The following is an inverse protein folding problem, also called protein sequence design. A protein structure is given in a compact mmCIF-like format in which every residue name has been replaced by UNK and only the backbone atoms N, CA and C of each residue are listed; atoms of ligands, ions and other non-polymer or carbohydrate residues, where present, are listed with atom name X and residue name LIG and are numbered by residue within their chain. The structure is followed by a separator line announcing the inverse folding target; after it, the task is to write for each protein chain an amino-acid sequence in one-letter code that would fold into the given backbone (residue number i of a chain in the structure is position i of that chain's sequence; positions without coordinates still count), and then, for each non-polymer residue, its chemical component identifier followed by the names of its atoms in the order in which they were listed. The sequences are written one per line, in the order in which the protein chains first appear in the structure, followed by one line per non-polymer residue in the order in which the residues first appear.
data_IF_695505103146
#
_entry.id   IF_695505103146
#
_cell.length_a   1.000
_cell.length_b   1.000
_cell.length_c   1.000
_cell.angle_alpha   90.00
_cell.angle_beta   90.00
_cell.angle_gamma   90.00
#
_symmetry.space_group_name_H-M   'P 1'
#
loop_
_entity.id
_entity.type
_entity.pdbx_description
1 polymer ?
#
# COMPACT_ATOMS: atom_id res chain seq x y z
N UNK A 1 -19.93 -21.47 15.51
CA UNK A 1 -20.00 -20.85 14.63
C UNK A 1 -19.38 -19.67 14.86
N UNK A 2 -18.70 -18.94 14.37
CA UNK A 2 -18.43 -17.45 14.93
C UNK A 2 -18.92 -16.30 14.04
N UNK A 3 -19.56 -16.07 14.85
CA UNK A 3 -20.51 -14.83 14.58
C UNK A 3 -20.07 -13.36 14.31
N UNK A 4 -19.26 -13.09 14.74
CA UNK A 4 -18.09 -11.98 14.28
C UNK A 4 -16.82 -12.27 14.17
N UNK A 5 -16.07 -11.76 12.73
CA UNK A 5 -14.40 -11.93 12.77
C UNK A 5 -14.22 -11.04 13.71
N UNK A 6 -12.96 -11.67 14.98
CA UNK A 6 -12.09 -10.96 15.65
C UNK A 6 -10.78 -11.04 15.44
N UNK A 7 -10.06 -10.19 15.24
CA UNK A 7 -8.59 -10.29 15.38
C UNK A 7 -8.18 -11.63 15.73
N UNK A 8 -8.58 -12.32 16.83
CA UNK A 8 -8.58 -13.15 17.76
C UNK A 8 -8.51 -14.62 16.81
N UNK A 9 -9.78 -14.60 16.53
CA UNK A 9 -10.55 -15.51 15.41
C UNK A 9 -9.38 -16.20 14.26
N UNK A 10 -8.89 -14.64 13.81
CA UNK A 10 -8.06 -14.64 12.45
C UNK A 10 -6.89 -15.20 13.01
N UNK A 11 -6.29 -15.49 14.11
CA UNK A 11 -5.21 -15.54 14.13
C UNK A 11 -5.32 -17.25 14.48
N UNK A 12 -6.63 -17.81 14.63
CA UNK A 12 -6.62 -19.53 14.36
C UNK A 12 -7.21 -20.07 13.49
N UNK A 13 -7.27 -18.89 11.97
CA UNK A 13 -7.83 -19.40 10.62
C UNK A 13 -6.95 -20.58 10.17
N UNK A 14 -7.80 -22.11 9.79
CA UNK A 14 -6.88 -22.97 8.94
C UNK A 14 -7.61 -22.79 7.82
N UNK A 15 -6.86 -23.96 7.33
CA UNK A 15 -7.21 -24.45 5.61
C UNK A 15 -8.60 -24.49 5.25
N UNK A 16 -9.24 -25.33 6.29
CA UNK A 16 -10.31 -25.74 5.97
C UNK A 16 -11.42 -24.44 5.89
N UNK A 17 -11.36 -24.00 6.98
CA UNK A 17 -11.99 -22.45 7.31
C UNK A 17 -11.93 -21.36 5.71
N UNK A 18 -10.45 -21.40 5.37
CA UNK A 18 -10.57 -20.10 4.11
C UNK A 18 -11.59 -21.08 2.80
N UNK A 19 -11.80 -22.14 2.68
CA UNK A 19 -12.56 -22.77 1.78
C UNK A 19 -13.93 -22.88 1.94
N UNK A 20 -14.40 -22.07 2.81
CA UNK A 20 -15.68 -22.41 3.33
C UNK A 20 -16.29 -20.89 2.75
N UNK A 21 -17.16 -20.83 2.26
CA UNK A 21 -17.98 -19.73 1.36
C UNK A 21 -18.48 -18.84 2.13
N UNK A 22 -19.00 -19.25 3.56
CA UNK A 22 -19.34 -18.39 4.51
C UNK A 22 -18.53 -17.64 5.29
N UNK A 23 -17.22 -18.08 5.28
CA UNK A 23 -16.45 -17.29 5.62
C UNK A 23 -15.82 -16.07 4.91
N UNK A 24 -15.69 -16.35 3.53
CA UNK A 24 -15.20 -15.03 2.46
C UNK A 24 -16.14 -14.46 2.84
N UNK A 25 -17.53 -14.40 2.52
CA UNK A 25 -18.30 -13.22 2.88
C UNK A 25 -18.32 -12.67 3.83
N UNK A 26 -17.76 -13.25 5.46
CA UNK A 26 -17.35 -12.34 6.37
C UNK A 26 -16.22 -11.99 6.65
N UNK A 27 -15.49 -12.36 5.85
CA UNK A 27 -14.15 -11.32 5.47
C UNK A 27 -14.31 -10.43 4.92
N UNK A 28 -15.30 -10.52 3.93
CA UNK A 28 -15.52 -9.43 2.68
C UNK A 28 -15.79 -7.73 3.53
N UNK A 29 -17.26 -8.75 4.19
CA UNK A 29 -18.48 -7.75 5.25
C UNK A 29 -17.54 -6.92 6.30
N UNK A 30 -16.23 -7.56 6.81
CA UNK A 30 -15.57 -7.12 7.71
C UNK A 30 -14.28 -6.30 6.99
N UNK A 31 -13.53 -6.20 5.68
CA UNK A 31 -13.61 -5.48 5.19
C UNK A 31 -14.12 -3.85 5.24
N UNK A 32 -14.99 -4.21 4.56
CA UNK A 32 -16.24 -2.93 4.70
C UNK A 32 -16.08 -2.48 5.80
N UNK A 33 -16.38 -3.25 7.23
CA UNK A 33 -15.97 -2.72 8.59
C UNK A 33 -15.32 -1.74 8.58
N UNK A 34 -13.67 -2.22 8.49
CA UNK A 34 -12.60 -1.78 8.48
C UNK A 34 -12.93 -0.64 7.26
N UNK A 35 -13.00 -0.68 6.57
CA UNK A 35 -12.99 0.75 5.32
C UNK A 35 -14.13 1.61 5.75
N UNK A 36 -15.21 1.56 6.62
CA UNK A 36 -16.06 2.06 7.14
C UNK A 36 -15.44 3.07 9.00
N UNK A 37 -14.25 1.95 9.31
CA UNK A 37 -13.93 2.44 10.55
C UNK A 37 -12.50 3.37 10.53
N UNK A 38 -11.63 2.93 8.89
CA UNK A 38 -10.59 3.96 8.97
C UNK A 38 -9.53 3.44 9.54
N UNK A 39 -9.39 2.26 9.76
CA UNK A 39 -8.14 1.34 10.93
C UNK A 39 -7.08 0.39 9.84
N UNK A 40 -5.92 1.34 9.49
CA UNK A 40 -4.95 0.83 8.75
C UNK A 40 -4.14 -0.40 9.32
N UNK A 41 -3.99 -0.20 10.49
CA UNK A 41 -3.20 -1.38 11.39
C UNK A 41 -4.16 -2.57 11.51
N UNK A 42 -5.31 -2.66 11.83
CA UNK A 42 -6.31 -3.81 11.97
C UNK A 42 -6.27 -4.51 10.47
N UNK A 43 -6.36 -3.33 9.31
CA UNK A 43 -6.11 -4.05 8.10
C UNK A 43 -4.66 -4.88 7.86
N UNK A 44 -3.96 -4.08 7.92
CA UNK A 44 -2.91 -4.38 8.36
C UNK A 44 -2.94 -6.10 8.73
N UNK A 45 -3.06 -6.34 10.24
CA UNK A 45 -2.57 -7.85 10.82
C UNK A 45 -3.82 -8.68 9.86
N UNK A 46 -5.04 -8.39 9.28
CA UNK A 46 -5.98 -9.04 8.98
C UNK A 46 -4.75 -9.80 7.39
N UNK A 47 -4.86 -8.80 6.64
CA UNK A 47 -3.55 -9.25 5.67
C UNK A 47 -2.87 -10.16 6.05
N UNK A 48 -1.88 -10.21 7.03
CA UNK A 48 -0.74 -10.77 7.01
C UNK A 48 -1.33 -12.06 8.15
N UNK A 49 -2.62 -12.15 8.33
CA UNK A 49 -3.28 -13.02 8.96
C UNK A 49 -3.49 -14.01 7.77
N UNK A 50 -3.94 -13.45 6.94
CA UNK A 50 -5.01 -14.26 5.84
C UNK A 50 -4.34 -14.80 4.97
N UNK A 51 -2.97 -13.86 4.30
CA UNK A 51 -1.66 -14.13 3.55
C UNK A 51 -1.07 -15.52 3.74
N UNK A 52 -1.10 -15.35 5.31
CA UNK A 52 -0.03 -16.41 5.75
C UNK A 52 -0.70 -17.82 5.84
N UNK A 53 -2.06 -18.06 6.24
CA UNK A 53 -2.67 -19.36 5.67
C UNK A 53 -3.25 -19.40 4.27
N UNK A 54 -3.50 -18.83 3.60
CA UNK A 54 -3.09 -18.64 1.92
C UNK A 54 -2.22 -18.95 1.39
N UNK A 55 -0.52 -18.88 1.90
CA UNK A 55 0.33 -19.37 1.23
C UNK A 55 0.28 -21.35 1.65
N UNK A 56 -0.08 -21.51 1.99
CA UNK A 56 -0.37 -23.08 2.22
C UNK A 56 -1.43 -23.22 1.64
N UNK A 57 -2.60 -22.86 1.08
CA UNK A 57 -4.01 -23.46 0.20
C UNK A 57 -3.27 -23.46 -0.77
N UNK A 58 -4.74 -23.89 -1.63
CA UNK A 58 -4.35 -24.22 -3.37
C UNK A 58 -4.98 -22.75 -3.91
N UNK A 59 -4.09 -22.62 -4.95
CA UNK A 59 -4.44 -22.06 -6.34
C UNK A 59 -5.94 -21.44 -6.44
N UNK A 60 -6.61 -21.91 -5.97
CA UNK A 60 -8.51 -21.55 -6.41
C UNK A 60 -8.77 -20.52 -4.88
N UNK A 61 -8.05 -21.10 -3.79
CA UNK A 61 -8.17 -20.23 -2.56
C UNK A 61 -7.58 -19.09 -2.63
N UNK A 62 -6.03 -19.31 -2.81
CA UNK A 62 -5.55 -18.08 -3.15
C UNK A 62 -5.60 -17.10 -4.50
N UNK A 63 -6.69 -17.56 -5.50
CA UNK A 63 -7.60 -16.41 -6.52
C UNK A 63 -8.80 -15.71 -6.01
N UNK A 64 -9.69 -16.59 -4.60
CA UNK A 64 -10.47 -16.07 -4.87
C UNK A 64 -10.32 -14.91 -3.71
N UNK A 65 -9.39 -14.87 -2.88
CA UNK A 65 -8.98 -14.26 -1.98
C UNK A 65 -8.57 -12.66 -2.16
N UNK A 66 -7.60 -13.18 -3.48
CA UNK A 66 -6.89 -11.73 -4.02
C UNK A 66 -7.14 -10.59 -3.91
N UNK A 67 -8.88 -10.10 -4.47
CA UNK A 67 -9.44 -9.22 -4.37
C UNK A 67 -9.41 -8.74 -3.02
N UNK A 68 -9.66 -9.34 -1.86
CA UNK A 68 -9.87 -8.82 -0.49
C UNK A 68 -8.06 -8.79 -0.01
N UNK A 69 -7.46 -9.26 -0.30
CA UNK A 69 -5.94 -9.09 -0.25
C UNK A 69 -5.41 -7.64 -0.58
N UNK A 70 -5.73 -7.58 -1.40
CA UNK A 70 -5.27 -6.27 -2.39
C UNK A 70 -6.17 -5.23 -1.87
N UNK A 71 -7.56 -5.15 -1.13
CA UNK A 71 -8.36 -4.40 -0.47
C UNK A 71 -7.85 -4.20 0.62
N UNK A 72 -7.22 -4.71 1.86
CA UNK A 72 -6.68 -5.24 2.86
C UNK A 72 -5.20 -4.35 2.79
N UNK A 73 -4.57 -4.77 1.76
CA UNK A 73 -3.12 -4.44 1.70
C UNK A 73 -3.61 -2.72 1.03
N UNK A 74 -3.98 -2.45 0.25
CA UNK A 74 -4.31 -0.63 -0.04
C UNK A 74 -4.54 -0.27 1.28
N UNK A 75 -6.05 -0.71 2.31
CA UNK A 75 -6.11 0.18 3.71
C UNK A 75 -4.53 0.68 4.50
N UNK A 76 -4.26 -0.52 4.58
CA UNK A 76 -2.53 -0.95 5.45
C UNK A 76 -1.53 -0.18 4.95
N UNK A 77 -1.98 0.79 3.32
CA UNK A 77 -0.82 1.28 2.57
C UNK A 77 -0.22 2.58 3.40
N UNK A 78 -0.35 2.86 4.25
CA UNK A 78 0.05 3.92 5.23
C UNK A 78 1.04 3.56 5.96
N UNK A 79 1.50 1.80 6.33
CA UNK A 79 2.53 1.76 7.18
C UNK A 79 3.54 0.90 6.78
N UNK A 80 3.46 0.95 5.20
CA UNK A 80 4.24 0.12 4.23
C UNK A 80 5.34 0.88 3.76
N UNK A 81 6.49 0.21 3.70
CA UNK A 81 7.89 1.30 3.08
C UNK A 81 6.94 1.57 1.78
N UNK A 82 8.25 2.90 0.97
CA UNK A 82 7.66 2.98 0.38
C UNK A 82 7.76 2.50 -1.22
N UNK A 83 8.81 1.50 -1.20
CA UNK A 83 9.21 0.48 -2.43
C UNK A 83 7.93 -0.43 -2.52
N UNK A 84 7.30 -0.67 -1.41
CA UNK A 84 6.19 -1.76 -1.13
C UNK A 84 5.34 -0.96 -1.56
N UNK A 85 4.85 0.57 -1.24
CA UNK A 85 3.79 1.21 -1.84
C UNK A 85 4.02 1.55 -3.53
N UNK A 86 5.21 1.51 -3.84
CA UNK A 86 5.50 1.78 -5.09
C UNK A 86 5.07 0.40 -6.13
N UNK A 87 5.69 -0.70 -5.83
CA UNK A 87 5.53 -2.10 -6.05
C UNK A 87 3.81 -2.40 -6.19
N UNK A 88 2.88 -2.49 -4.78
CA UNK A 88 1.96 -2.79 -4.70
C UNK A 88 0.89 -2.00 -5.02
N UNK A 89 0.89 -0.46 -5.98
CA UNK A 89 -0.35 -0.03 -6.39
C UNK A 89 -0.02 -0.53 -7.78
N UNK A 90 1.50 -0.85 -8.71
CA UNK A 90 1.63 -0.85 -10.15
C UNK A 90 1.15 -2.27 -9.98
N UNK A 91 1.35 -3.23 -9.70
CA UNK A 91 0.64 -4.64 -9.76
C UNK A 91 -0.86 -4.74 -9.37
N UNK A 92 -1.42 -4.17 -8.67
CA UNK A 92 -2.49 -4.56 -7.94
C UNK A 92 -4.23 -3.71 -8.85
N UNK A 93 -3.12 -1.83 -9.24
CA UNK A 93 -4.76 -1.55 -9.10
C UNK A 93 -5.78 -1.67 -10.18
N UNK A 94 -5.02 -2.75 -11.06
CA UNK A 94 -6.49 -3.27 -12.20
C UNK A 94 -7.04 -4.34 -10.78
N UNK A 95 -7.28 -4.89 -10.36
CA UNK A 95 -7.50 -5.69 -9.16
C UNK A 95 -8.53 -4.69 -8.25
N UNK A 96 -7.50 -3.76 -7.54
CA UNK A 96 -8.55 -2.77 -7.16
C UNK A 96 -9.55 -2.48 -7.26
N UNK A 97 -9.75 -1.44 -8.36
CA UNK A 97 -10.60 -0.76 -9.22
C UNK A 97 -11.67 -1.52 -10.02
N UNK A 98 -11.50 -3.36 -10.49
CA UNK A 98 -12.76 -3.91 -10.45
C UNK A 98 -13.28 -4.38 -9.17
N UNK A 99 -13.40 -3.89 -7.88
CA UNK A 99 -13.96 -3.90 -6.70
C UNK A 99 -14.89 -2.77 -6.65
N UNK A 100 -16.15 -2.98 -6.23
CA UNK A 100 -16.87 -1.74 -6.13
C UNK A 100 -16.52 -1.42 -5.14
N UNK A 101 -16.56 -1.95 -4.01
CA UNK A 101 -16.28 -1.60 -2.29
C UNK A 101 -15.04 -0.87 -1.98
N UNK A 102 -14.13 -0.89 -3.01
CA UNK A 102 -13.01 -0.13 -2.71
C UNK A 102 -12.87 1.33 -2.95
N UNK A 103 -12.62 2.54 -2.04
CA UNK A 103 -12.43 3.53 -2.74
C UNK A 103 -11.04 4.11 -2.50
N UNK A 104 -10.50 3.65 -3.94
CA UNK A 104 -8.98 3.60 -3.94
C UNK A 104 -8.22 4.95 -3.85
N UNK A 105 -8.98 5.95 -4.86
CA UNK A 105 -8.76 7.30 -4.27
C UNK A 105 -8.58 7.64 -3.13
N UNK A 106 -9.68 7.51 -2.39
CA UNK A 106 -10.10 8.14 -0.82
C UNK A 106 -8.72 7.34 0.35
N UNK A 107 -8.31 5.99 -0.20
CA UNK A 107 -6.85 5.37 0.96
C UNK A 107 -6.31 5.62 0.16
N UNK A 108 -5.91 6.53 -1.13
CA UNK A 108 -4.75 7.08 -1.45
C UNK A 108 -4.52 8.86 -0.78
N UNK A 109 -5.67 9.46 -0.98
CA UNK A 109 -5.73 11.02 -0.17
C UNK A 109 -5.36 10.61 1.65
N UNK A 110 -5.59 9.52 1.84
CA UNK A 110 -5.65 9.04 3.15
C UNK A 110 -4.02 9.04 3.71
N UNK A 111 -3.22 8.31 2.84
CA UNK A 111 -1.85 8.19 2.69
C UNK A 111 -1.67 9.50 2.70
N UNK A 112 -1.59 10.21 2.05
CA UNK A 112 -1.32 11.65 1.59
C UNK A 112 -1.11 12.67 2.69
N UNK A 113 -2.37 12.83 3.34
CA UNK A 113 -2.99 12.90 4.10
C UNK A 113 -1.88 12.68 5.58
N UNK A 114 -1.30 11.74 5.67
CA UNK A 114 -0.19 11.25 6.89
C UNK A 114 1.08 12.40 6.88
N UNK A 115 0.90 12.65 5.45
CA UNK A 115 2.62 13.37 5.07
C UNK A 115 1.66 14.81 4.42
N UNK A 116 1.02 15.52 5.23
CA UNK A 116 0.84 17.11 5.12
C UNK A 116 1.58 17.80 5.33
N UNK A 117 2.10 17.44 6.71
CA UNK A 117 3.27 18.62 7.16
C UNK A 117 4.49 19.07 6.46
N UNK A 118 4.76 17.76 5.13
CA UNK A 118 5.95 18.04 4.64
C UNK A 118 5.33 17.89 3.11
N UNK A 119 5.69 19.41 2.42
CA UNK A 119 4.83 19.05 1.07
C UNK A 119 6.53 18.82 0.10
N UNK A 120 7.26 18.31 0.37
CA UNK A 120 8.54 18.20 -0.10
C UNK A 120 8.12 16.37 -0.45
N UNK A 121 7.79 15.82 1.24
CA UNK A 121 7.71 14.16 0.72
C UNK A 121 6.24 13.83 0.41
N UNK A 122 5.22 14.93 -0.01
CA UNK A 122 3.86 14.65 -0.57
C UNK A 122 4.30 14.35 -1.73
N UNK A 123 5.04 15.63 -2.39
CA UNK A 123 5.65 15.36 -3.90
C UNK A 123 6.57 14.44 -4.09
N UNK A 124 7.41 13.81 -3.59
CA UNK A 124 8.13 12.72 -3.85
C UNK A 124 7.25 11.26 -3.42
N UNK A 125 6.40 11.29 -2.70
CA UNK A 125 5.14 10.25 -2.72
C UNK A 125 4.11 10.00 -3.81
N UNK A 126 3.31 11.70 -4.33
CA UNK A 126 3.36 11.69 -5.68
C UNK A 126 4.07 11.00 -6.81
N UNK A 127 5.01 11.67 -7.01
CA UNK A 127 5.75 10.93 -8.23
C UNK A 127 6.46 9.43 -7.72
N UNK A 128 5.98 9.21 -6.83
CA UNK A 128 6.01 7.66 -6.51
C UNK A 128 5.04 7.24 -7.71
N UNK A 129 3.37 6.98 -6.77
CA UNK A 129 2.51 6.51 -7.64
C UNK A 129 2.27 6.69 -8.68
N UNK A 130 2.89 8.09 -9.54
CA UNK A 130 2.50 8.26 -10.54
C UNK A 130 3.66 7.57 -11.51
N UNK A 131 4.79 7.44 -10.50
CA UNK A 131 5.77 6.41 -11.70
C UNK A 131 5.34 4.81 -11.60
N UNK A 132 4.81 4.56 -10.65
CA UNK A 132 4.15 2.99 -10.13
C UNK A 132 3.19 2.43 -11.40
N UNK A 133 1.99 3.61 -11.57
CA UNK A 133 1.22 3.43 -12.62
C UNK A 133 2.27 3.67 -14.07
N UNK A 134 2.91 4.57 -14.65
CA UNK A 134 3.22 4.81 -15.59
C UNK A 134 4.39 3.39 -15.77
N UNK A 135 4.93 2.90 -14.91
CA UNK A 135 6.11 1.42 -14.96
C UNK A 135 4.49 -0.27 -15.04
N UNK A 136 3.78 0.43 -14.58
CA UNK A 136 2.85 -0.93 -14.59
C UNK A 136 2.51 -2.18 -15.37
N UNK A 137 2.87 -3.36 -14.96
CA UNK A 137 2.61 -4.43 -16.22
C UNK A 137 1.06 -5.15 -15.88
N UNK A 138 0.16 -3.87 -15.31
CA UNK A 138 -1.07 -4.87 -15.37
C UNK A 138 -1.96 -4.99 -16.89
N UNK A 139 -2.55 -5.68 -17.21
CA UNK A 139 -3.09 -5.77 -18.39
C UNK A 139 -4.52 -5.14 -18.35
N UNK A 140 -5.40 -4.60 -18.73
CA UNK A 140 -6.68 -4.13 -18.96
C UNK A 140 -7.39 -5.01 -20.11
N UNK A 141 -7.02 -5.34 -21.26
CA UNK A 141 -7.66 -6.20 -21.92
C UNK A 141 -6.75 -7.58 -22.54
N UNK A 142 -7.51 -8.44 -23.46
CA UNK A 142 -6.46 -9.26 -24.33
C UNK A 142 -5.84 -8.73 -25.67
N UNK A 143 -6.71 -7.32 -26.20
CA UNK A 143 -6.25 -6.95 -27.20
C UNK A 143 -5.50 -6.19 -27.30
N UNK A 144 -4.24 -6.08 -28.20
CA UNK A 144 -3.01 -5.02 -28.62
C UNK A 144 -3.78 -3.92 -28.59
N UNK A 145 -3.17 -2.83 -28.08
CA UNK A 145 -2.95 -1.37 -28.60
C UNK A 145 -2.27 -0.99 -29.41
N UNK A 146 -2.57 0.35 -30.26
CA UNK A 146 -2.03 0.77 -31.38
C UNK A 146 -1.74 2.17 -30.88
N UNK A 147 -0.39 2.17 -30.51
CA UNK A 147 0.10 3.40 -30.25
C UNK A 147 1.12 3.83 -31.15
N UNK A 148 1.60 5.12 -31.23
CA UNK A 148 2.89 5.74 -32.16
C UNK A 148 4.01 4.77 -32.56
N UNK A 149 4.79 3.86 -31.84
CA UNK A 149 5.80 3.01 -32.03
C UNK A 149 5.78 1.98 -32.33
N UNK A 150 3.90 1.66 -32.58
CA UNK A 150 3.59 0.47 -33.56
C UNK A 150 2.68 -0.17 -32.01
N UNK A 151 2.16 -1.33 -32.48
CA UNK A 151 1.40 -2.36 -31.50
C UNK A 151 1.86 -2.94 -30.84
N UNK A 152 1.25 -2.66 -29.63
CA UNK A 152 1.94 -3.40 -27.89
C UNK A 152 0.50 -3.89 -27.39
N UNK A 153 1.35 -4.64 -26.24
CA UNK A 153 0.52 -5.17 -25.13
C UNK A 153 -0.38 -4.29 -24.69
N UNK A 154 -1.42 -4.58 -24.53
CA UNK A 154 -2.21 -3.65 -23.58
C UNK A 154 -2.69 -3.65 -22.16
N UNK A 155 -0.83 -3.15 -21.91
CA UNK A 155 -0.33 -3.01 -20.23
C UNK A 155 -0.40 -1.70 -19.68
N UNK A 156 -0.98 -1.32 -18.55
CA UNK A 156 -1.38 0.25 -17.72
C UNK A 156 -0.66 1.28 -18.27
N UNK A 157 0.55 0.90 -17.91
CA UNK A 157 2.06 1.88 -18.54
C UNK A 157 1.36 2.12 -20.28
N UNK A 158 1.37 1.55 -21.07
CA UNK A 158 0.75 1.93 -22.28
C UNK A 158 -0.44 2.17 -22.89
N UNK A 159 -1.26 2.14 -21.87
CA UNK A 159 -2.48 3.01 -21.58
C UNK A 159 -2.22 4.37 -21.46
N UNK A 160 -1.26 4.39 -20.48
CA UNK A 160 -1.38 5.83 -19.53
C UNK A 160 -0.35 6.55 -21.06
N UNK A 161 0.55 5.73 -21.39
CA UNK A 161 1.42 6.50 -23.08
C UNK A 161 0.96 7.08 -24.10
N UNK A 162 -0.31 6.04 -24.11
CA UNK A 162 -1.66 6.59 -25.31
C UNK A 162 -2.82 7.70 -24.94
N UNK A 163 -2.88 7.81 -23.72
CA UNK A 163 -3.62 9.00 -23.38
C UNK A 163 -3.11 9.99 -23.45
N UNK A 164 -1.83 10.15 -22.72
CA UNK A 164 -0.96 11.20 -23.01
C UNK A 164 -0.36 11.45 -24.00
N UNK A 165 -0.32 11.04 -24.89
CA UNK A 165 -0.18 11.42 -26.48
C UNK A 165 -1.67 12.02 -27.34
N UNK A 166 -2.71 11.49 -26.90
CA UNK A 166 -4.12 11.85 -27.23
C UNK A 166 -4.61 13.25 -26.69
N UNK A 167 -4.06 13.21 -25.22
CA UNK A 167 -4.49 14.38 -24.26
C UNK A 167 -3.15 14.83 -24.12
N UNK A 168 -2.47 16.49 -24.53
CA UNK A 168 -1.20 16.91 -23.97
C UNK A 168 -1.51 16.81 -22.39
N UNK A 169 -0.24 16.89 -22.03
CA UNK A 169 0.67 16.80 -20.25
C UNK A 169 0.63 18.26 -20.35
N UNK A 170 0.63 19.47 -20.76
CA UNK A 170 1.24 20.85 -21.07
C UNK A 170 -0.10 21.86 -20.21
N UNK A 171 -1.28 21.24 -20.02
CA UNK A 171 -2.75 21.42 -19.22
C UNK A 171 -3.17 20.34 -18.07
N UNK A 172 -3.80 21.17 -17.30
CA UNK A 172 -4.82 20.71 -16.71
C UNK A 172 -5.82 20.08 -17.17
N UNK A 173 -5.93 18.20 -16.82
CA UNK A 173 -7.54 18.02 -17.88
C UNK A 173 -8.81 17.57 -16.94
N UNK A 174 -9.57 18.27 -17.50
CA UNK A 174 -10.98 17.70 -17.44
C UNK A 174 -11.90 16.39 -17.31
N UNK A 175 -12.76 16.48 -16.85
CA UNK A 175 -13.43 15.21 -17.11
C UNK A 175 -13.69 14.94 -18.60
N UNK A 176 -14.11 16.12 -19.37
CA UNK A 176 -14.21 15.85 -20.55
C UNK A 176 -13.33 15.14 -21.54
N UNK A 177 -12.32 15.42 -21.08
CA UNK A 177 -10.42 15.44 -21.97
C UNK A 177 -10.39 13.87 -21.67
N UNK A 178 -10.76 12.69 -20.81
CA UNK A 178 -11.35 11.91 -20.46
C UNK A 178 -12.27 10.94 -20.97
N UNK A 179 -13.23 11.88 -21.10
CA UNK A 179 -14.37 11.03 -21.82
C UNK A 179 -14.53 11.20 -23.23
N UNK A 180 -13.71 12.38 -23.83
CA UNK A 180 -13.47 12.35 -25.39
C UNK A 180 -12.39 11.24 -25.67
N UNK A 181 -11.74 10.65 -24.72
CA UNK A 181 -10.82 9.88 -25.14
C UNK A 181 -11.48 9.10 -24.86
N UNK A 182 -11.72 8.40 -24.37
CA UNK A 182 -12.45 7.22 -23.63
C UNK A 182 -13.34 6.81 -25.21
N UNK A 183 -14.24 7.70 -25.96
CA UNK A 183 -14.94 8.09 -26.90
C UNK A 183 -14.42 7.76 -27.97
N UNK A 184 -13.51 8.29 -28.45
CA UNK A 184 -13.08 8.76 -29.81
C UNK A 184 -11.68 8.32 -30.04
N UNK A 185 -10.89 7.69 -29.07
CA UNK A 185 -9.63 6.85 -29.36
C UNK A 185 -9.86 5.58 -30.42
N UNK A 186 -9.53 5.03 -31.00
CA UNK A 186 -9.40 3.87 -31.95
C UNK A 186 -8.83 2.81 -31.01
N UNK A 187 -8.22 2.99 -29.79
CA UNK A 187 -7.61 1.86 -29.10
C UNK A 187 -9.02 1.52 -27.98
N UNK A 188 -9.56 2.54 -27.41
CA UNK A 188 -10.94 2.54 -26.78
C UNK A 188 -12.16 1.80 -26.95
N UNK A 189 -12.70 2.02 -28.65
CA UNK A 189 -13.58 1.18 -29.41
C UNK A 189 -13.23 0.05 -29.29
N UNK A 190 -12.09 -0.85 -29.28
CA UNK A 190 -12.01 -2.20 -29.26
C UNK A 190 -12.60 -2.91 -27.54
N UNK A 191 -12.47 -1.96 -26.65
CA UNK A 191 -12.57 -2.42 -25.27
C UNK A 191 -14.23 -2.70 -24.81
N UNK A 192 -14.43 -3.44 -24.25
CA UNK A 192 -15.85 -4.00 -23.66
C UNK A 192 -16.23 -2.84 -22.88
N UNK A 193 -17.88 -2.65 -22.71
CA UNK A 193 -18.43 -1.34 -21.57
C UNK A 193 -17.59 -1.91 -20.21
N UNK A 194 -17.43 -2.92 -19.52
CA UNK A 194 -16.46 -2.84 -18.47
C UNK A 194 -15.29 -2.30 -18.43
N UNK A 195 -14.32 -2.71 -19.44
CA UNK A 195 -13.39 -2.52 -19.72
C UNK A 195 -12.70 -0.81 -19.91
N UNK A 196 -13.88 0.07 -20.89
CA UNK A 196 -14.10 1.46 -20.90
C UNK A 196 -14.14 1.81 -19.64
N UNK A 197 -14.78 1.24 -18.31
CA UNK A 197 -15.10 2.46 -17.41
C UNK A 197 -14.18 1.62 -16.38
N UNK A 198 -13.46 0.46 -16.87
CA UNK A 198 -12.04 0.16 -15.67
C UNK A 198 -11.06 1.20 -16.53
N UNK A 199 -10.77 1.46 -17.48
CA UNK A 199 -9.79 2.31 -18.03
C UNK A 199 -9.87 4.25 -17.70
N UNK A 200 -11.23 4.11 -17.84
CA UNK A 200 -11.73 5.49 -17.31
C UNK A 200 -11.61 5.59 -15.87
N UNK A 201 -11.88 4.74 -14.98
CA UNK A 201 -11.41 4.77 -13.12
C UNK A 201 -9.85 5.21 -13.12
N UNK A 202 -9.37 4.38 -13.98
CA UNK A 202 -7.91 4.19 -14.09
C UNK A 202 -7.27 5.73 -14.35
N UNK A 203 -7.44 6.13 -15.26
CA UNK A 203 -7.17 7.72 -15.84
C UNK A 203 -7.70 8.45 -14.99
N UNK A 204 -8.59 8.64 -13.85
CA UNK A 204 -9.09 9.68 -13.36
C UNK A 204 -8.44 9.37 -12.24
N UNK A 205 -7.53 8.42 -11.78
CA UNK A 205 -6.76 8.28 -10.21
C UNK A 205 -5.68 8.57 -10.91
N UNK A 206 -4.98 8.58 -12.10
CA UNK A 206 -3.95 9.07 -12.86
C UNK A 206 -3.91 10.38 -12.90
N UNK A 207 -4.53 10.98 -13.54
CA UNK A 207 -4.48 12.76 -13.29
C UNK A 207 -4.88 13.45 -11.68
N UNK A 208 -5.82 12.57 -10.81
CA UNK A 208 -5.61 13.01 -10.20
C UNK A 208 -4.50 13.12 -9.31
N UNK A 209 -3.74 12.05 -9.21
CA UNK A 209 -2.44 11.64 -8.94
C UNK A 209 -1.18 12.59 -9.26
N UNK A 210 -1.29 13.06 -10.69
CA UNK A 210 -0.52 14.10 -11.17
C UNK A 210 -1.08 15.21 -11.23
N UNK A 211 -2.54 16.06 -10.94
CA UNK A 211 -2.40 17.46 -10.77
C UNK A 211 -3.17 17.59 -9.96
N UNK A 212 -3.77 16.92 -9.26
CA UNK A 212 -4.64 17.18 -7.73
C UNK A 212 -4.00 17.31 -6.82
N UNK A 213 -3.27 16.50 -6.57
CA UNK A 213 -2.61 15.60 -5.03
C UNK A 213 -1.91 16.95 -4.28
N UNK A 214 -1.68 18.07 -4.48
CA UNK A 214 -1.00 18.82 -3.90
C UNK A 214 -2.23 19.54 -3.17
N UNK A 215 -2.66 19.40 -1.54
CA UNK A 215 -3.74 19.17 -1.10
C UNK A 215 -3.24 20.71 -0.47
N UNK A 216 -3.91 21.91 -0.42
CA UNK A 216 -3.81 23.15 -0.52
C UNK A 216 -3.92 22.79 1.17
N UNK A 217 -3.27 23.61 2.21
CA UNK A 217 -3.26 23.44 3.49
C UNK A 217 -4.75 23.18 3.91
N UNK A 218 -5.19 24.08 3.35
CA UNK A 218 -6.23 24.18 4.50
C UNK A 218 -7.76 23.14 3.83
N UNK A 219 -7.45 21.99 3.60
CA UNK A 219 -8.35 20.96 2.79
C UNK A 219 -8.20 19.78 4.20
N UNK A 220 -7.56 19.40 5.10
CA UNK A 220 -6.98 18.80 6.05
C UNK A 220 -7.84 19.29 7.10
N UNK A 221 -7.95 20.45 7.74
CA UNK A 221 -8.78 20.49 8.71
C UNK A 221 -10.47 20.56 8.23
N UNK A 222 -10.69 20.68 6.71
CA UNK A 222 -12.12 20.13 6.42
C UNK A 222 -12.29 18.10 6.09
N UNK A 223 -11.13 17.73 6.34
CA UNK A 223 -11.06 16.28 6.16
C UNK A 223 -11.36 15.78 7.47
N UNK A 224 -10.78 16.74 8.42
CA UNK A 224 -11.11 15.72 9.74
C UNK A 224 -12.00 16.18 10.17
N UNK A 225 -12.56 17.41 10.20
CA UNK A 225 -14.17 17.83 9.90
C UNK A 225 -15.42 16.77 9.91
N UNK A 226 -15.25 16.53 8.41
CA UNK A 226 -15.96 15.43 7.49
C UNK A 226 -15.75 14.05 8.15
N UNK A 227 -14.41 13.81 8.55
CA UNK A 227 -14.38 12.61 9.21
C UNK A 227 -14.99 12.50 10.59
N UNK A 228 -15.25 13.77 10.95
CA UNK A 228 -16.41 12.93 12.37
C UNK A 228 -17.78 13.40 12.12
N UNK A 229 -18.06 14.57 11.28
CA UNK A 229 -19.57 14.01 10.22
C UNK A 229 -19.76 12.87 9.79
N UNK A 230 -19.66 12.10 9.50
CA UNK A 230 -19.61 10.86 8.63
C UNK A 230 -21.49 10.62 9.43
N UNK A 231 -22.03 10.68 8.38
CA UNK A 231 -23.53 9.91 8.33
C UNK A 231 -23.17 8.30 8.68
N UNK A 232 -23.93 7.34 9.49
CA UNK A 232 -23.69 6.53 9.68
C UNK A 232 -24.61 5.54 8.43
N UNK A 233 -23.77 4.92 7.94
CA UNK A 233 -24.15 4.06 6.63
C UNK A 233 -25.16 3.37 7.43
N UNK A 234 -26.55 3.57 7.88
CA UNK A 234 -27.36 2.64 8.18
C UNK A 234 -27.94 1.41 6.92
N UNK A 235 -27.00 1.49 5.84
CA UNK A 235 -27.76 0.94 4.86
C UNK A 235 -27.28 -0.40 4.94
N UNK A 236 -27.35 -1.22 5.86
CA UNK A 236 -27.74 -3.00 5.55
C UNK A 236 -28.80 -3.33 6.39
N UNK A 237 -29.77 -3.04 6.78
CA UNK A 237 -30.68 -3.78 7.75
C UNK A 237 -32.10 -4.38 6.93
N UNK A 238 -32.15 -4.04 6.05
CA UNK A 238 -33.08 -4.36 5.32
C UNK A 238 -33.10 -5.73 4.59
N UNK A 239 -32.76 -6.57 4.87
CA UNK A 239 -32.63 -7.81 4.13
C UNK A 239 -34.41 -8.18 4.39
N UNK A 240 -35.19 -7.69 3.88
CA UNK A 240 -36.74 -8.25 4.28
C UNK A 240 -36.87 -9.28 4.11
N UNK A 241 -37.11 -10.48 5.28
CA UNK A 241 -38.21 -11.54 5.73
C UNK A 241 -39.42 -10.97 4.56
N UNK A 242 -39.69 -11.81 4.24
CA UNK A 242 -40.29 -11.84 3.65
C UNK A 242 -42.02 -12.19 4.51
N UNK A 243 -42.70 -11.27 4.95
CA UNK A 243 -43.98 -11.77 5.69
C UNK A 243 -45.10 -11.05 4.39
N UNK A 244 -45.56 -12.81 3.79
CA UNK A 244 -46.87 -12.73 2.75
C UNK A 244 -47.77 -11.87 3.92
N UNK A 245 -48.37 -10.84 3.18
CA UNK A 245 -49.71 -10.14 3.58
C UNK A 245 -50.50 -9.75 2.70
N UNK A 246 -51.69 -10.23 2.41
CA UNK A 246 -52.97 -10.29 1.63
C UNK A 246 -53.10 -8.81 0.64
N UNK A 247 -53.04 -9.18 -0.26
CA UNK A 247 -53.42 -8.15 -1.15
C UNK A 247 -54.96 -7.91 -1.67
N UNK A 248 -55.37 -6.82 -1.23
CA UNK A 248 -56.69 -6.28 -1.79
C UNK A 248 -56.46 -5.82 -2.84
N UNK A 249 -58.22 -6.39 -3.51
CA UNK A 249 -58.50 -6.09 -4.88
C UNK A 249 -58.63 -4.92 -5.35
N UNK A 250 -57.46 -4.55 -6.37
CA UNK A 250 -57.65 -3.67 -7.27
C UNK A 250 -58.61 -3.32 -8.86
N UNK A 251 -59.11 -2.61 -9.27
CA UNK A 251 -60.18 -2.40 -10.11
C UNK A 251 -59.37 -2.40 -11.26
N UNK A 252 -59.96 -3.45 -12.77
CA UNK A 252 -59.50 -3.54 -13.69
C UNK A 252 -59.63 -2.33 -14.06
N UNK A 253 -58.95 -1.97 -15.47
CA UNK A 253 -58.96 -0.31 -16.08
C UNK A 253 -59.13 -0.77 -17.64
N UNK A 254 -59.89 -0.21 -18.04
CA UNK A 254 -60.86 -0.25 -19.30
C UNK A 254 -59.92 -0.04 -20.38
N UNK A 255 -58.47 -0.94 -20.34
CA UNK A 255 -57.52 -0.46 -21.55
C UNK A 255 -57.44 -2.02 -21.80
N UNK A 256 -57.37 -3.16 -21.12
CA UNK A 256 -57.95 -4.79 -21.92
C UNK A 256 -59.00 -5.41 -22.08
N UNK A 257 -59.82 -4.57 -22.64
CA UNK A 257 -61.21 -5.06 -22.83
C UNK A 257 -60.93 -5.17 -25.00
N UNK A 258 -59.75 -3.72 -25.18
CA UNK A 258 -59.57 -3.84 -26.77
C UNK A 258 -58.56 -4.80 -27.30
N UNK A 259 -58.38 -5.09 -26.97
CA UNK A 259 -57.33 -6.72 -27.43
C UNK A 259 -57.77 -7.91 -27.56
N UNK A 260 -59.03 -8.01 -26.71
CA UNK A 260 -59.71 -9.42 -27.29
C UNK A 260 -60.69 -9.42 -28.51
N UNK A 261 -60.64 -8.20 -29.29
CA UNK A 261 -62.05 -8.67 -30.70
C UNK A 261 -60.60 -8.66 -31.90
N UNK A 262 -59.41 -8.64 -31.81
CA UNK A 262 -59.38 -8.65 -32.98
C UNK A 262 -58.33 -10.07 -33.27
N UNK A 263 -58.85 -11.30 -32.58
CA UNK A 263 -58.36 -12.75 -33.37
C UNK A 263 -59.91 -13.53 -33.67
N UNK A 264 -60.10 -13.39 -34.57
CA UNK A 264 -60.94 -13.66 -35.91
C UNK A 264 -60.44 -13.49 -37.22
N UNK A 265 -60.06 -13.87 -37.78
CA UNK A 265 -59.73 -14.21 -39.30
C UNK A 265 -58.48 -14.90 -39.56
N UNK A 266 -58.85 -16.15 -40.06
CA UNK A 266 -57.88 -16.63 -41.63
C UNK A 266 -56.52 -17.42 -41.41
N UNK A 267 -56.37 -18.33 -41.84
CA UNK A 267 -55.42 -19.54 -42.20
C UNK A 267 -54.04 -19.57 -41.46
N UNK A 268 -54.04 -20.74 -41.02
CA UNK A 268 -52.96 -22.06 -41.51
C UNK A 268 -51.57 -21.40 -42.05
N UNK A 269 -50.87 -21.29 -41.13
CA UNK A 269 -49.16 -21.70 -41.79
C UNK A 269 -48.80 -23.17 -40.73
N UNK A 270 -48.42 -23.98 -41.46
CA UNK A 270 -47.68 -25.24 -40.66
C UNK A 270 -46.82 -25.12 -40.04
N UNK A 271 -46.50 -25.66 -38.76
CA UNK A 271 -46.10 -25.56 -37.90
C UNK A 271 -44.67 -27.17 -38.19
N UNK A 272 -44.53 -27.63 -39.11
CA UNK A 272 -43.56 -29.03 -39.49
C UNK A 272 -42.60 -28.51 -40.08
N UNK A 273 -43.24 -27.29 -41.02
CA UNK A 273 -42.14 -26.29 -41.94
C UNK A 273 -41.14 -25.53 -41.19
N UNK A 274 -41.54 -25.35 -39.98
CA UNK A 274 -40.37 -24.40 -38.99
C UNK A 274 -39.46 -25.21 -37.92
N UNK A 275 -39.83 -26.22 -37.91
CA UNK A 275 -38.84 -26.90 -37.15
C UNK A 275 -37.48 -27.59 -38.12
N UNK A 276 -38.14 -28.09 -39.33
CA UNK A 276 -36.78 -28.26 -40.09
C UNK A 276 -35.88 -27.25 -40.23
N UNK A 277 -36.18 -26.23 -40.57
CA UNK A 277 -35.23 -24.93 -40.62
C UNK A 277 -34.46 -24.67 -39.79
N UNK A 278 -34.91 -25.07 -38.67
CA UNK A 278 -33.96 -24.14 -37.19
C UNK A 278 -32.69 -25.29 -37.42
N UNK A 279 -32.81 -27.01 -37.47
CA UNK A 279 -32.16 -28.10 -37.29
C UNK A 279 -31.05 -28.30 -39.01
N UNK A 280 -31.32 -27.17 -39.76
CA UNK A 280 -30.76 -27.16 -40.92
C UNK A 280 -29.51 -25.59 -40.57
N UNK A 281 -29.69 -25.13 -39.37
CA UNK A 281 -28.75 -24.09 -39.49
C UNK A 281 -27.68 -24.69 -38.31
N UNK A 282 -28.48 -25.26 -37.40
CA UNK A 282 -26.90 -26.04 -36.75
C UNK A 282 -26.22 -26.82 -37.18
N UNK A 283 -26.04 -27.54 -38.22
CA UNK A 283 -25.41 -28.75 -38.59
C UNK A 283 -24.42 -28.01 -39.64
N UNK A 284 -24.51 -26.66 -40.34
CA UNK A 284 -23.24 -26.39 -40.82
C UNK A 284 -22.21 -25.35 -40.11
N UNK A 285 -22.56 -25.16 -38.75
CA UNK A 285 -21.30 -24.10 -37.99
C UNK A 285 -20.38 -25.24 -37.38
N UNK A 286 -20.38 -26.69 -37.43
CA UNK A 286 -19.70 -27.61 -36.96
C UNK A 286 -18.57 -27.98 -38.19
N UNK A 287 -18.50 -27.83 -39.13
CA UNK A 287 -17.35 -28.32 -39.90
C UNK A 287 -16.61 -26.94 -40.85
N UNK A 288 -15.73 -26.67 -40.05
CA UNK A 288 -14.36 -25.97 -40.53
C UNK A 288 -13.52 -26.06 -39.65
N UNK A 289 -12.40 -27.20 -39.85
CA UNK A 289 -11.46 -27.51 -38.82
C UNK A 289 -9.92 -27.02 -39.66
N UNK A 290 -9.44 -26.24 -38.85
CA UNK A 290 -7.64 -26.80 -38.78
C UNK A 290 -6.94 -26.47 -39.95
N UNK A 291 -5.91 -25.36 -39.72
CA UNK A 291 -4.33 -25.59 -40.02
C UNK A 291 -3.93 -23.99 -39.58
N UNK A 292 -3.33 -23.68 -38.44
CA UNK A 292 -2.43 -23.28 -37.95
C UNK A 292 -1.73 -23.20 -36.74
N UNK A 293 -0.76 -24.07 -36.40
CA UNK A 293 -0.26 -24.19 -35.07
C UNK A 293 0.95 -23.28 -35.30
N UNK A 294 0.95 -22.32 -34.35
CA UNK A 294 1.66 -21.54 -34.23
C UNK A 294 2.02 -21.19 -32.36
N UNK A 295 2.85 -22.01 -31.99
CA UNK A 295 3.00 -21.89 -30.91
C UNK A 295 3.33 -20.14 -29.93
N UNK A 296 2.13 -19.76 -29.09
CA UNK A 296 2.56 -18.36 -28.81
C UNK A 296 1.81 -18.17 -27.20
N UNK A 297 2.90 -18.28 -26.01
CA UNK A 297 3.04 -18.97 -24.88
C UNK A 297 1.77 -17.95 -23.83
N UNK A 298 1.30 -18.99 -23.33
CA UNK A 298 0.16 -18.27 -21.82
C UNK A 298 0.92 -18.15 -20.83
N UNK A 299 1.35 -16.87 -20.80
CA UNK A 299 1.85 -16.20 -19.71
C UNK A 299 1.23 -14.80 -19.24
N UNK A 300 0.07 -14.79 -18.81
CA UNK A 300 -0.83 -13.90 -18.02
C UNK A 300 0.33 -13.98 -16.82
N UNK A 301 1.16 -12.65 -16.24
CA UNK A 301 1.32 -12.51 -14.87
C UNK A 301 0.39 -11.83 -14.68
N UNK A 302 0.10 -12.23 -14.00
CA UNK A 302 -0.88 -11.82 -13.00
C UNK A 302 -0.06 -12.43 -11.08
N UNK A 303 0.39 -11.80 -10.43
CA UNK A 303 1.21 -12.48 -9.20
C UNK A 303 1.33 -14.26 -9.35
N UNK A 304 2.45 -14.39 -10.11
CA UNK A 304 2.42 -15.73 -9.52
C UNK A 304 2.55 -16.82 -8.19
N UNK A 305 2.20 -18.00 -7.54
CA UNK A 305 2.12 -18.02 -6.32
C UNK A 305 3.83 -18.36 -6.07
N UNK A 306 4.56 -18.06 -6.85
CA UNK A 306 6.26 -18.00 -6.59
C UNK A 306 6.59 -16.37 -6.05
N UNK A 307 6.06 -15.35 -6.56
CA UNK A 307 6.02 -13.82 -6.06
C UNK A 307 5.58 -14.06 -5.08
N UNK A 308 4.21 -14.50 -4.43
CA UNK A 308 3.60 -14.60 -2.97
C UNK A 308 4.53 -15.29 -1.87
N UNK A 309 4.99 -16.64 -2.89
CA UNK A 309 5.89 -17.26 -2.01
C UNK A 309 7.08 -16.46 -1.57
N UNK A 310 7.78 -15.18 -2.67
CA UNK A 310 9.23 -14.81 -2.52
C UNK A 310 8.69 -13.61 -1.56
N UNK A 311 7.82 -12.78 -1.66
CA UNK A 311 7.85 -11.63 -0.63
C UNK A 311 7.62 -12.01 0.91
N UNK A 312 7.01 -13.73 1.02
CA UNK A 312 7.39 -14.44 2.05
C UNK A 312 8.21 -15.01 3.00
N UNK A 313 9.25 -14.73 1.99
CA UNK A 313 10.20 -16.19 2.67
C UNK A 313 11.90 -15.27 2.20
N UNK A 314 11.74 -14.31 1.95
CA UNK A 314 13.15 -13.81 2.02
C UNK A 314 14.04 -14.24 3.42
N UNK A 315 15.18 -15.28 2.92
CA UNK A 315 15.89 -15.54 4.11
C UNK A 315 17.18 -14.51 3.75
N UNK A 316 17.33 -14.93 5.65
CA UNK A 316 17.92 -13.53 6.27
C UNK A 316 19.82 -14.04 5.85
N UNK A 317 20.00 -13.39 5.17
CA UNK A 317 21.45 -13.76 4.73
C UNK A 317 22.44 -13.77 5.68
N UNK A 318 22.89 -14.98 5.81
CA UNK A 318 23.99 -15.35 6.39
C UNK A 318 25.35 -14.31 6.81
N UNK A 319 25.76 -14.13 8.22
CA UNK A 319 26.79 -13.50 8.09
C UNK A 319 27.72 -14.32 8.29
N UNK A 320 28.84 -13.58 7.45
CA UNK A 320 30.08 -14.13 7.30
C UNK A 320 31.46 -14.47 8.17
N UNK A 321 31.08 -15.69 8.83
CA UNK A 321 32.10 -16.28 9.77
C UNK A 321 33.75 -16.09 9.53
N UNK A 322 34.31 -14.98 9.31
CA UNK A 322 35.42 -14.69 8.86
C UNK A 322 36.31 -14.32 10.14
N UNK A 323 36.88 -14.51 10.37
CA UNK A 323 38.67 -14.63 11.61
C UNK A 323 39.43 -14.37 10.77
N UNK A 324 39.82 -12.88 11.24
CA UNK A 324 40.83 -12.56 10.92
C UNK A 324 41.92 -12.42 12.30
N UNK A 325 42.81 -13.22 12.69
CA UNK A 325 43.71 -12.50 13.52
C UNK A 325 44.71 -12.22 12.66
N UNK A 326 45.14 -10.93 12.98
CA UNK A 326 46.29 -10.20 12.43
C UNK A 326 47.47 -9.69 13.82
N UNK A 327 48.31 -10.41 13.59
CA UNK A 327 49.92 -10.04 14.60
C UNK A 327 50.38 -8.83 14.34
N UNK A 328 50.62 -8.52 15.76
CA UNK A 328 51.82 -7.00 15.98
C UNK A 328 52.63 -7.54 15.73
N UNK A 329 53.59 -6.90 14.97
CA UNK A 329 54.92 -6.80 14.15
C UNK A 329 55.47 -5.22 14.68
N UNK A 330 56.14 -5.21 15.66
CA UNK A 330 57.11 -4.22 16.27
C UNK A 330 58.07 -3.59 15.47
N UNK A 331 58.48 -2.46 15.03
CA UNK A 331 59.14 -1.85 14.69
C UNK A 331 59.43 -0.62 15.27
N UNK A 332 60.75 -0.64 15.59
CA UNK A 332 61.80 0.38 16.56
C UNK A 332 62.37 1.24 15.54
N UNK A 333 62.76 2.76 15.70
CA UNK A 333 64.05 3.68 15.79
C UNK A 333 63.85 4.63 14.10
N UNK A 334 64.54 5.89 14.71
CA UNK A 334 65.58 5.83 15.60
C UNK A 334 65.36 7.31 16.31
N UNK A 335 65.65 8.20 17.33
CA UNK A 335 66.26 9.27 17.76
C UNK A 335 66.50 10.52 16.89
N UNK A 336 66.59 11.47 16.76
CA UNK A 336 67.45 12.62 16.23
C UNK A 336 67.45 13.23 17.20
N UNK A 337 68.50 13.79 18.13
CA UNK A 337 68.98 15.48 19.10
C UNK A 337 68.38 16.57 18.29
N UNK A 338 67.97 17.52 18.36
CA UNK A 338 68.02 18.71 18.35
C UNK A 338 67.93 19.69 19.42
N UNK A 339 69.09 20.34 19.69
CA UNK A 339 69.32 21.96 20.96
C UNK A 339 68.37 22.63 20.71
N UNK A 340 67.91 23.34 21.58
CA UNK A 340 67.60 24.94 21.60
C UNK A 340 66.28 26.22 21.02
N UNK A 341 65.73 25.87 22.16
CA UNK A 341 65.58 27.74 21.69
C UNK A 341 63.95 27.95 22.60
N UNK A 342 64.25 28.37 23.85
CA UNK A 342 63.38 29.21 24.64
C UNK A 342 62.30 30.46 24.22
N UNK A 343 61.13 29.87 24.14
CA UNK A 343 60.38 31.38 24.14
C UNK A 343 59.35 31.51 25.24
N UNK A 344 59.12 32.67 25.47
CA UNK A 344 58.76 32.89 27.08
C UNK A 344 57.43 32.39 26.90
N UNK A 345 56.48 32.22 28.07
CA UNK A 345 55.71 31.80 28.24
C UNK A 345 54.10 32.95 28.02
N UNK A 346 52.52 32.09 27.61
CA UNK A 346 51.77 33.04 27.11
C UNK A 346 50.99 33.24 28.20
N UNK A 347 50.39 34.58 28.55
CA UNK A 347 49.95 34.76 29.31
C UNK A 347 48.40 33.61 29.79
N UNK A 348 48.17 33.79 31.16
CA UNK A 348 47.12 32.99 31.62
C UNK A 348 46.02 33.67 31.03
N UNK A 349 44.99 32.99 29.80
CA UNK A 349 43.81 33.73 29.60
C UNK A 349 42.88 32.52 30.61
N UNK A 350 42.02 33.29 31.59
CA UNK A 350 40.54 32.63 32.18
C UNK A 350 39.78 32.36 31.42
N UNK A 351 39.09 30.85 31.89
CA UNK A 351 38.42 30.26 30.75
C UNK A 351 37.26 31.12 31.00
N UNK A 352 36.98 32.13 29.32
CA UNK A 352 35.32 31.92 29.23
C UNK A 352 34.85 30.88 29.08
N UNK A 353 33.83 31.55 30.02
CA UNK A 353 32.24 30.33 30.24
C UNK A 353 31.80 30.18 29.52
N UNK A 354 31.18 29.09 28.93
CA UNK A 354 30.50 29.01 27.89
C UNK A 354 28.89 29.28 28.01
N UNK A 355 28.92 30.07 27.14
CA UNK A 355 27.36 30.78 26.86
C UNK A 355 26.41 29.79 27.00
N UNK A 356 25.54 29.89 28.02
CA UNK A 356 24.43 29.15 28.23
C UNK A 356 23.53 29.18 27.12
N UNK A 357 23.58 28.20 25.94
CA UNK A 357 22.24 27.63 25.28
C UNK A 357 21.17 26.97 25.88
N UNK A 358 20.16 27.99 26.63
CA UNK A 358 19.47 27.39 27.73
C UNK A 358 18.01 26.39 27.15
N UNK A 359 18.72 24.75 26.70
CA UNK A 359 17.98 23.85 26.72
C UNK A 359 17.23 23.37 27.77
N UNK A 360 16.04 24.09 28.21
CA UNK A 360 15.33 23.51 29.10
C UNK A 360 14.83 21.86 29.00
N UNK A 361 15.18 20.98 30.12
CA UNK A 361 14.54 20.05 31.17
C UNK A 361 14.40 19.00 30.13
N UNK A 362 15.53 17.97 30.46
CA UNK A 362 15.13 16.31 30.76
C UNK A 362 16.82 16.29 30.70
N UNK A 363 17.20 15.54 32.11
CA UNK A 363 18.53 15.29 32.76
C UNK A 363 18.06 13.96 33.17
N UNK A 364 17.18 12.97 33.00
CA UNK A 364 17.13 12.07 33.41
C UNK A 364 16.40 10.77 32.45
N UNK A 365 16.50 9.43 32.50
CA UNK A 365 15.37 8.77 31.45
C UNK A 365 14.16 8.24 32.70
N UNK A 366 14.43 8.52 34.62
CA UNK A 366 13.12 8.57 34.90
C UNK A 366 12.21 9.59 34.44
N UNK A 367 12.35 10.92 33.45
CA UNK A 367 11.65 11.46 33.31
C UNK A 367 10.60 11.32 31.94
N UNK A 368 10.89 10.30 31.30
CA UNK A 368 10.45 9.50 30.35
C UNK A 368 9.20 8.62 30.75
N UNK A 369 8.19 9.26 30.93
CA UNK A 369 6.79 8.41 31.50
C UNK A 369 5.79 7.94 30.68
N UNK A 370 5.52 8.52 29.11
CA UNK A 370 4.79 8.23 28.06
C UNK A 370 5.77 7.53 27.01
N UNK A 371 4.85 6.79 25.85
CA UNK A 371 5.78 6.46 24.71
C UNK A 371 5.96 7.67 23.89
N UNK A 372 4.98 8.95 23.86
CA UNK A 372 6.12 10.05 23.32
C UNK A 372 7.20 10.90 23.75
N UNK A 373 7.07 10.72 25.00
CA UNK A 373 8.12 10.78 26.10
C UNK A 373 9.75 10.44 24.76
N UNK A 374 9.63 9.16 24.44
CA UNK A 374 10.48 8.74 23.78
C UNK A 374 11.63 9.72 22.96
N UNK A 375 10.35 10.59 22.11
CA UNK A 375 10.61 11.71 20.88
C UNK A 375 12.06 12.49 22.16
N UNK A 376 11.82 12.71 23.31
CA UNK A 376 12.92 13.25 23.86
C UNK A 376 14.27 12.61 24.41
N UNK A 377 14.57 11.51 23.78
CA UNK A 377 15.88 10.85 24.21
C UNK A 377 16.99 11.91 22.81
N UNK A 378 17.66 11.77 23.51
CA UNK A 378 19.43 12.86 22.75
C UNK A 378 20.46 11.80 23.23
N UNK A 379 21.49 12.71 22.32
CA UNK A 379 22.80 11.63 22.55
C UNK A 379 23.41 11.98 23.73
N UNK A 380 22.62 13.17 24.76
CA UNK A 380 23.31 12.98 26.06
C UNK A 380 23.21 12.08 27.11
N UNK A 381 22.00 11.43 26.64
CA UNK A 381 21.35 10.47 27.25
C UNK A 381 22.73 9.13 27.42
N UNK A 382 23.12 8.62 26.25
CA UNK A 382 24.10 7.66 26.00
C UNK A 382 25.82 8.16 26.93
N UNK A 383 25.59 9.52 27.31
CA UNK A 383 26.90 9.81 28.16
C UNK A 383 26.79 9.96 29.24
N UNK A 384 25.96 9.55 30.29
CA UNK A 384 25.13 9.61 30.97
C UNK A 384 26.10 8.72 32.36
N UNK A 385 27.06 7.07 31.58
CA UNK A 385 27.88 6.63 31.97
C UNK A 385 28.00 5.44 31.23
N UNK A 386 28.41 4.50 31.43
CA UNK A 386 29.12 3.41 30.50
C UNK A 386 28.10 3.00 29.52
N UNK A 387 28.31 2.95 27.94
CA UNK A 387 27.67 3.33 26.87
C UNK A 387 26.59 1.90 27.20
N UNK A 388 26.34 0.84 27.44
CA UNK A 388 25.81 -0.50 27.36
C UNK A 388 25.08 -0.08 28.72
N UNK A 389 25.28 0.36 29.50
CA UNK A 389 24.47 0.43 30.25
C UNK A 389 23.09 1.37 30.22
N UNK A 390 23.72 2.22 29.49
CA UNK A 390 22.75 3.34 28.68
C UNK A 390 21.83 2.76 27.56
N UNK A 391 22.74 2.18 27.00
CA UNK A 391 21.85 1.35 25.77
C UNK A 391 20.75 0.20 26.66
N UNK A 392 21.12 -0.17 27.50
CA UNK A 392 20.33 -1.23 28.15
C UNK A 392 19.11 -0.65 28.82
N UNK A 393 19.29 0.70 29.32
CA UNK A 393 18.07 1.21 30.18
C UNK A 393 17.22 2.06 29.34
N UNK A 394 17.86 2.64 27.93
CA UNK A 394 17.20 2.94 27.55
C UNK A 394 16.19 1.97 26.79
N UNK A 395 16.34 0.98 26.49
CA UNK A 395 15.41 -0.47 25.78
C UNK A 395 14.66 -0.92 26.75
N UNK A 396 14.77 -1.10 27.83
CA UNK A 396 14.16 -1.16 28.82
C UNK A 396 12.90 -0.31 29.22
N UNK A 397 13.49 0.62 28.92
CA UNK A 397 12.68 1.89 28.80
C UNK A 397 11.17 1.95 28.04
N UNK A 398 11.73 1.77 26.76
CA UNK A 398 11.13 1.43 25.61
C UNK A 398 10.03 0.09 25.47
N UNK A 399 10.75 -0.89 26.19
CA UNK A 399 10.19 -2.39 26.57
C UNK A 399 8.96 -2.14 27.20
N UNK A 400 9.04 -0.92 28.75
CA UNK A 400 8.52 -0.45 29.89
C UNK A 400 7.03 0.18 29.15
N UNK A 401 7.81 1.10 28.38
CA UNK A 401 6.31 1.82 27.84
C UNK A 401 5.61 0.82 26.80
N UNK A 402 6.05 0.38 25.90
CA UNK A 402 5.27 -0.39 25.16
C UNK A 402 3.93 -1.92 25.70
N UNK A 403 4.68 -2.34 26.72
CA UNK A 403 4.28 -3.28 27.39
C UNK A 403 2.58 -2.28 27.98
N UNK A 404 3.33 -1.44 28.75
CA UNK A 404 2.33 -1.29 30.03
C UNK A 404 1.03 -0.75 28.56
N UNK A 405 1.35 -0.18 27.60
CA UNK A 405 -0.07 0.76 27.09
C UNK A 405 -0.30 -0.39 25.98
N UNK A 406 0.29 -1.94 26.10
CA UNK A 406 -0.08 -2.74 25.42
C UNK A 406 0.54 -2.48 23.63
N UNK A 407 1.17 -1.64 22.87
CA UNK A 407 1.64 -1.21 21.66
C UNK A 407 2.69 -2.40 21.12
N UNK A 408 2.22 -2.31 19.83
CA UNK A 408 2.88 -3.24 18.88
C UNK A 408 4.35 -2.58 18.98
N UNK A 409 5.32 -3.88 18.99
CA UNK A 409 6.59 -3.47 18.67
C UNK A 409 7.41 -2.39 17.62
N UNK A 410 6.37 -2.29 16.52
CA UNK A 410 6.57 -1.68 15.62
C UNK A 410 6.42 -0.02 15.81
N UNK A 411 5.19 0.04 16.36
CA UNK A 411 4.74 1.59 17.04
C UNK A 411 6.15 2.10 18.01
N UNK A 412 6.48 0.97 18.61
CA UNK A 412 7.77 1.90 19.61
C UNK A 412 8.61 2.20 19.11
N UNK A 413 9.22 1.49 17.68
CA UNK A 413 9.98 1.50 16.93
C UNK A 413 10.09 3.13 16.33
N UNK A 414 8.75 3.19 15.41
CA UNK A 414 8.25 4.76 14.71
C UNK A 414 8.67 5.69 15.68
N UNK A 415 8.14 5.57 17.20
CA UNK A 415 8.04 6.72 18.28
C UNK A 415 9.93 6.99 18.31
N UNK A 416 10.62 6.07 18.84
CA UNK A 416 11.65 6.18 19.14
C UNK A 416 12.57 6.90 17.51
N UNK A 417 12.45 6.22 16.90
CA UNK A 417 12.86 6.95 14.76
C UNK A 417 12.86 8.24 15.22
N UNK A 418 11.88 8.99 15.57
CA UNK A 418 11.76 10.37 15.53
C UNK A 418 12.35 10.95 16.82
N UNK A 419 13.31 10.27 17.95
CA UNK A 419 13.82 11.05 18.92
C UNK A 419 15.01 11.66 18.46
N UNK A 420 15.63 12.66 18.85
CA UNK A 420 16.76 13.07 18.53
C UNK A 420 18.24 12.33 18.45
N UNK A 421 18.18 11.58 19.57
CA UNK A 421 19.24 10.41 19.56
C UNK A 421 18.78 9.49 17.71
N UNK A 422 18.01 9.08 17.63
CA UNK A 422 18.37 8.56 16.18
C UNK A 422 18.33 9.49 14.93
N UNK A 423 18.18 10.63 15.61
CA UNK A 423 18.59 11.49 13.98
C UNK A 423 19.97 12.14 14.19
N UNK A 424 20.39 12.14 15.38
CA UNK A 424 21.83 11.79 15.18
C UNK A 424 22.50 10.67 13.97
N UNK A 425 22.21 9.25 14.65
CA UNK A 425 22.53 8.10 14.79
C UNK A 425 21.92 8.51 12.34
N UNK A 426 20.70 8.70 11.99
CA UNK A 426 20.89 8.62 10.39
C UNK A 426 21.85 10.23 9.78
N UNK A 427 21.34 11.29 10.42
CA UNK A 427 22.94 12.18 10.15
C UNK A 427 24.03 11.45 10.05
N UNK A 428 24.44 11.03 11.17
CA UNK A 428 25.97 10.33 10.99
C UNK A 428 26.26 9.12 10.05
N UNK A 429 24.97 8.44 9.68
CA UNK A 429 25.06 7.36 9.24
C UNK A 429 25.28 8.16 7.07
N UNK A 430 24.36 9.43 6.71
CA UNK A 430 24.51 9.91 5.95
C UNK A 430 25.95 10.67 4.99
N UNK A 431 26.21 10.97 6.51
CA UNK A 431 27.77 11.69 6.23
C UNK A 431 28.58 10.71 6.01
N UNK A 432 28.81 9.48 6.21
CA UNK A 432 30.09 8.19 6.22
C UNK A 432 29.90 8.10 4.95
N UNK A 433 28.30 7.79 3.84
CA UNK A 433 28.50 7.72 2.87
C UNK A 433 28.58 8.93 1.60
N UNK A 434 28.87 10.26 1.84
CA UNK A 434 29.12 11.30 1.10
C UNK A 434 30.76 11.83 1.08
N UNK A 435 31.35 10.97 2.05
CA UNK A 435 32.77 10.96 2.48
C UNK A 435 32.81 13.23 3.57
N UNK A 436 31.47 13.24 3.85
CA UNK A 436 31.53 14.66 4.70
C UNK A 436 31.54 14.55 5.84
N UNK A 437 32.65 15.36 6.37
CA UNK A 437 32.87 15.42 8.29
C UNK A 437 31.91 15.85 8.56
N UNK A 438 30.98 15.34 9.31
CA UNK A 438 29.77 15.39 10.01
C UNK A 438 30.42 16.35 11.36
N UNK A 439 29.66 17.47 11.66
CA UNK A 439 29.83 18.30 12.53
C UNK A 439 28.34 17.44 13.80
N UNK A 440 28.59 16.06 13.51
CA UNK A 440 28.25 15.31 15.04
C UNK A 440 28.43 14.44 15.34
N UNK A 441 28.77 15.26 16.93
CA UNK A 441 29.77 14.06 17.70
C UNK A 441 29.17 12.76 18.09
N UNK A 442 29.42 12.12 17.26
CA UNK A 442 28.39 10.75 17.94
C UNK A 442 29.92 9.67 17.50
N UNK A 443 30.64 9.46 18.12
CA UNK A 443 31.41 8.26 18.13
C UNK A 443 31.38 6.83 17.42
N UNK A 444 32.19 6.22 16.72
CA UNK A 444 31.78 4.49 16.53
C UNK A 444 30.74 3.91 17.37
N UNK A 445 31.24 3.48 18.42
CA UNK A 445 30.76 2.59 19.24
C UNK A 445 29.15 3.52 19.54
N UNK A 446 29.20 4.41 19.53
CA UNK A 446 27.51 5.18 19.66
C UNK A 446 26.84 4.76 18.76
N UNK A 447 27.34 5.17 17.57
CA UNK A 447 26.53 4.79 16.23
C UNK A 447 26.01 3.20 16.25
N UNK A 448 26.93 2.05 16.22
CA UNK A 448 27.08 0.84 16.64
C UNK A 448 26.09 0.42 17.52
N UNK A 449 25.97 1.11 18.25
CA UNK A 449 24.93 0.50 19.88
C UNK A 449 23.29 0.92 19.70
N UNK A 450 23.25 2.36 18.84
CA UNK A 450 22.01 2.71 18.06
C UNK A 450 21.25 1.86 17.09
N UNK A 451 22.31 1.53 16.57
CA UNK A 451 21.80 0.54 15.12
C UNK A 451 21.39 -0.73 16.10
N UNK A 452 21.95 -1.32 17.05
CA UNK A 452 21.70 -2.67 16.91
C UNK A 452 20.98 -2.58 18.48
N UNK A 453 20.21 -1.46 19.44
CA UNK A 453 19.26 -0.73 19.85
C UNK A 453 18.29 -0.80 18.89
N UNK A 454 18.14 -0.47 17.77
CA UNK A 454 16.90 -0.69 16.72
C UNK A 454 16.26 -2.04 16.23
N UNK A 455 17.54 -2.84 15.73
CA UNK A 455 16.88 -3.78 15.77
C UNK A 455 16.50 -4.64 16.76
N UNK A 456 16.66 -4.71 18.16
CA UNK A 456 16.27 -5.10 19.20
C UNK A 456 15.26 -4.52 19.62
N UNK A 457 14.65 -3.48 19.23
CA UNK A 457 13.34 -3.04 19.12
C UNK A 457 12.04 -3.59 18.18
N UNK A 458 12.86 -3.82 17.00
CA UNK A 458 11.98 -3.95 16.08
C UNK A 458 11.88 -6.02 16.28
N UNK A 459 12.82 -6.68 17.30
CA UNK A 459 12.46 -8.44 17.19
C UNK A 459 11.72 -8.38 18.95
N UNK A 460 10.86 -7.64 19.30
CA UNK A 460 9.77 -7.37 20.28
C UNK A 460 8.85 -7.56 19.90
#
# INVERSE_FOLDING_TARGET
MINRITIENLKRIDQGTLLDPTFFTKVEDFVYEIEAEGSPDMAREIFLSVSATLNKSDERAIKKYLPILCALRLISLISVSDNEKKIFLGDNIITLLNQNYVNVKFWLKFVFSAYAAEDETQQDLQKLFVSSLSESSALISEKNIQITTGQVRPLVKNWIYDYNAYVPLNKERSASDETAYINQSPNTKLLTPDQRNLLLKLLRIYDWLRFDVLVPKKIIEDLQEAASERPILTARVNRVEKIETPIPPQPQSAFDQKISQASASAHGLDLEALKHRVEETEIRNQRSEIKDQTTIPKNSITLTPDEIKREVSAPELAAPTGSFSKEIASSQAPRNDRVGVVPPPPAVMKPVAPINASASGLRSLNDIKTIEDLKKITVMFLRQGPLQNQISNIKNQILRLAAANNLLPYYAVVVFEQSPLFQAYLKKGSSKMIDQKSDIDLSQEEFEAIADLRKEIERL
#
